data_IF_178262014628
#
_entry.id   IF_178262014628
#
_cell.length_a   1.000
_cell.length_b   1.000
_cell.length_c   1.000
_cell.angle_alpha   90.00
_cell.angle_beta   90.00
_cell.angle_gamma   90.00
#
_symmetry.space_group_name_H-M   'P 1'
#
loop_
_entity.id
_entity.type
_entity.pdbx_description
1 polymer ?
#
# COMPACT_ATOMS: atom_id res chain seq x y z
N UNK A 1 -16.39 5.51 -33.58
CA UNK A 1 -16.12 5.89 -31.94
C UNK A 1 -16.89 5.76 -30.79
N UNK A 2 -16.81 4.84 -30.08
CA UNK A 2 -17.56 3.80 -29.54
C UNK A 2 -18.46 4.68 -28.13
N UNK A 3 -19.33 5.51 -28.01
CA UNK A 3 -20.12 6.19 -27.70
C UNK A 3 -20.18 6.04 -25.74
N UNK A 4 -19.84 4.53 -25.82
CA UNK A 4 -19.79 3.94 -24.40
C UNK A 4 -18.84 4.23 -23.47
N UNK A 5 -17.40 4.18 -24.07
CA UNK A 5 -16.09 4.35 -23.36
C UNK A 5 -15.76 5.33 -23.28
N UNK A 6 -16.51 6.57 -23.85
CA UNK A 6 -16.35 8.45 -23.74
C UNK A 6 -17.35 8.17 -22.39
N UNK A 7 -18.31 7.77 -22.30
CA UNK A 7 -19.82 7.61 -21.30
C UNK A 7 -18.64 7.38 -20.00
N UNK A 8 -18.12 6.49 -19.57
CA UNK A 8 -17.60 5.64 -18.37
C UNK A 8 -16.13 6.07 -18.41
N UNK A 9 -15.34 6.81 -19.53
CA UNK A 9 -13.88 8.16 -19.31
C UNK A 9 -15.12 9.13 -18.47
N UNK A 10 -15.79 9.49 -19.01
CA UNK A 10 -16.76 11.20 -18.40
C UNK A 10 -17.08 10.87 -16.74
N UNK A 11 -17.73 9.49 -16.72
CA UNK A 11 -17.98 9.41 -15.44
C UNK A 11 -17.10 9.00 -14.60
N UNK A 12 -16.17 8.18 -14.54
CA UNK A 12 -14.49 8.57 -13.99
C UNK A 12 -14.46 9.74 -13.66
N UNK A 13 -14.49 10.83 -14.57
CA UNK A 13 -13.58 11.84 -14.26
C UNK A 13 -14.62 12.78 -13.45
N UNK A 14 -15.65 12.90 -13.49
CA UNK A 14 -16.60 13.46 -12.57
C UNK A 14 -16.41 13.14 -11.12
N UNK A 15 -16.42 11.54 -10.61
CA UNK A 15 -16.03 10.75 -9.59
C UNK A 15 -14.90 11.07 -9.50
N UNK A 16 -13.60 11.01 -10.06
CA UNK A 16 -12.37 11.66 -9.31
C UNK A 16 -12.74 13.66 -9.00
N UNK A 17 -13.92 13.94 -9.51
CA UNK A 17 -13.94 15.53 -9.01
C UNK A 17 -14.21 16.06 -8.00
N UNK A 18 -15.64 14.78 -7.75
CA UNK A 18 -16.64 14.65 -6.10
C UNK A 18 -15.97 14.31 -5.31
N UNK A 19 -14.56 13.22 -5.54
CA UNK A 19 -13.77 12.73 -3.88
C UNK A 19 -12.88 13.77 -3.70
N UNK A 20 -11.94 14.45 -4.87
CA UNK A 20 -11.73 15.53 -5.03
C UNK A 20 -12.22 16.91 -3.85
N UNK A 21 -13.38 16.99 -4.36
CA UNK A 21 -13.85 18.27 -3.69
C UNK A 21 -14.28 17.99 -1.90
N UNK A 22 -14.55 16.50 -1.90
CA UNK A 22 -14.83 15.51 -0.63
C UNK A 22 -13.36 15.77 0.26
N UNK A 23 -12.27 15.22 -0.17
CA UNK A 23 -10.99 15.60 0.18
C UNK A 23 -10.57 17.00 0.61
N UNK A 24 -10.54 17.72 -0.55
CA UNK A 24 -10.61 19.16 -0.09
C UNK A 24 -11.50 19.89 1.32
N UNK A 25 -12.48 19.40 1.34
CA UNK A 25 -13.50 20.40 2.35
C UNK A 25 -12.98 19.37 3.88
N UNK A 26 -12.79 18.26 3.98
CA UNK A 26 -12.08 17.60 4.50
C UNK A 26 -11.07 17.85 5.40
N UNK A 27 -9.99 18.03 4.34
CA UNK A 27 -8.20 18.49 4.72
C UNK A 27 -8.40 20.07 5.28
N UNK A 28 -9.30 21.06 4.80
CA UNK A 28 -9.32 22.40 5.44
C UNK A 28 -10.11 22.39 6.34
N UNK A 29 -11.16 21.31 6.75
CA UNK A 29 -11.83 21.39 8.39
C UNK A 29 -10.90 20.73 9.08
N UNK A 30 -9.84 19.95 8.58
CA UNK A 30 -8.91 19.50 9.74
C UNK A 30 -8.25 20.46 10.12
N UNK A 31 -7.82 21.07 9.37
CA UNK A 31 -5.97 21.86 8.99
C UNK A 31 -6.45 23.06 9.83
N UNK A 32 -8.17 23.76 9.68
CA UNK A 32 -8.37 25.05 10.72
C UNK A 32 -8.77 24.40 11.54
N UNK A 33 -9.18 22.84 12.66
CA UNK A 33 -9.32 22.81 14.00
C UNK A 33 -7.94 22.75 14.49
N UNK A 34 -6.59 22.87 14.00
CA UNK A 34 -5.23 22.87 14.26
C UNK A 34 -4.77 24.06 15.18
N UNK A 35 -4.07 23.79 15.96
CA UNK A 35 -3.38 25.00 16.58
C UNK A 35 -1.91 25.20 15.40
N UNK A 36 -1.32 26.59 15.76
CA UNK A 36 -0.04 26.62 15.10
C UNK A 36 0.64 25.48 14.83
N UNK A 37 1.13 25.11 15.65
CA UNK A 37 2.29 23.94 16.22
C UNK A 37 2.07 22.74 15.76
N UNK A 38 0.46 22.08 15.51
CA UNK A 38 0.36 20.89 15.23
C UNK A 38 0.29 21.25 13.60
N UNK A 39 0.07 22.25 13.16
CA UNK A 39 -0.30 23.19 11.88
C UNK A 39 0.74 22.78 11.18
N UNK A 40 1.81 23.35 11.78
CA UNK A 40 3.22 22.97 11.04
C UNK A 40 3.33 21.61 10.81
N UNK A 41 3.45 21.00 11.73
CA UNK A 41 3.80 19.33 11.66
C UNK A 41 2.91 18.47 10.48
N UNK A 42 2.13 19.47 10.57
CA UNK A 42 0.71 18.57 9.57
C UNK A 42 0.60 18.62 8.03
N UNK A 43 1.35 20.06 7.85
CA UNK A 43 1.88 20.46 6.54
C UNK A 43 2.77 20.34 6.31
N UNK A 44 2.79 20.24 4.47
CA UNK A 44 4.32 20.16 3.78
C UNK A 44 4.21 21.49 2.57
N UNK A 45 5.49 21.02 1.60
CA UNK A 45 5.40 21.59 0.95
C UNK A 45 4.47 21.44 -0.86
N UNK A 46 3.87 22.25 -1.69
CA UNK A 46 3.11 21.61 -2.34
C UNK A 46 3.45 20.44 -3.16
N UNK A 47 2.95 19.80 -3.90
CA UNK A 47 3.14 18.38 -4.83
C UNK A 47 4.22 19.03 -6.02
N UNK A 48 5.32 18.76 -6.32
CA UNK A 48 5.94 19.03 -7.60
C UNK A 48 6.81 17.73 -8.66
N UNK A 49 6.70 18.52 -9.77
CA UNK A 49 7.53 17.27 -10.57
C UNK A 49 9.03 16.82 -10.41
N UNK A 50 9.55 18.02 -9.37
CA UNK A 50 11.01 17.41 -8.94
C UNK A 50 11.35 16.94 -7.72
N UNK A 51 12.32 16.39 -8.28
CA UNK A 51 12.28 14.74 -7.16
C UNK A 51 12.74 14.80 -6.29
N UNK A 52 13.83 16.26 -5.80
CA UNK A 52 14.21 16.31 -4.47
C UNK A 52 13.58 16.99 -3.84
N UNK A 53 12.79 18.35 -4.63
CA UNK A 53 11.65 18.97 -3.67
C UNK A 53 10.57 18.21 -2.98
N UNK A 54 9.82 17.17 -4.10
CA UNK A 54 9.15 16.16 -3.61
C UNK A 54 9.10 15.55 -2.58
N UNK A 55 10.88 14.70 -2.42
CA UNK A 55 11.10 13.66 -1.84
C UNK A 55 10.52 13.70 -0.46
N UNK A 56 9.83 14.15 0.12
CA UNK A 56 9.33 13.89 1.39
C UNK A 56 7.71 13.64 1.75
N UNK A 57 6.76 14.05 0.01
CA UNK A 57 5.94 13.82 -0.18
C UNK A 57 5.68 12.16 -0.65
N UNK A 58 6.61 11.37 -1.06
CA UNK A 58 6.96 10.62 -2.03
C UNK A 58 7.72 9.56 -0.92
N UNK A 59 7.97 9.41 -0.01
CA UNK A 59 8.49 8.96 1.39
C UNK A 59 7.53 8.17 2.27
N UNK A 60 7.35 7.01 2.39
CA UNK A 60 6.54 6.27 2.73
C UNK A 60 7.41 4.72 3.49
N UNK A 61 6.32 4.46 4.48
CA UNK A 61 6.79 3.64 5.26
C UNK A 61 5.17 2.52 5.59
N UNK A 62 6.01 1.19 6.51
CA UNK A 62 5.05 0.17 6.88
C UNK A 62 5.31 -0.36 8.95
N UNK A 63 6.56 -0.33 8.78
CA UNK A 63 7.05 -0.60 10.05
C UNK A 63 6.88 0.92 11.33
N UNK A 64 7.43 0.18 12.31
CA UNK A 64 6.25 0.85 13.48
C UNK A 64 7.35 2.48 13.61
N UNK A 65 7.92 2.90 12.74
CA UNK A 65 8.61 4.06 12.54
C UNK A 65 7.88 5.61 12.69
N UNK A 66 8.29 6.26 12.77
CA UNK A 66 7.92 7.81 12.32
C UNK A 66 7.90 8.17 10.88
N UNK A 67 6.25 8.43 10.56
CA UNK A 67 5.87 8.38 9.15
C UNK A 67 5.95 9.85 8.70
N UNK A 68 6.44 10.97 9.70
CA UNK A 68 6.25 12.33 9.43
C UNK A 68 4.76 12.67 8.80
N UNK A 69 4.58 14.00 9.91
CA UNK A 69 3.05 14.63 9.98
C UNK A 69 2.69 14.65 11.19
N UNK A 70 1.15 15.18 11.55
CA UNK A 70 0.91 15.10 13.16
C UNK A 70 0.22 13.86 13.42
N UNK A 71 0.79 12.83 14.42
CA UNK A 71 0.68 11.66 15.00
C UNK A 71 -1.25 11.62 15.22
N UNK A 72 -2.05 10.92 15.47
CA UNK A 72 -3.43 10.87 15.95
C UNK A 72 -3.23 11.30 17.80
N UNK A 73 -1.99 10.22 17.99
CA UNK A 73 -2.18 10.89 19.45
C UNK A 73 -1.75 11.98 20.22
N UNK A 74 -1.16 12.84 19.11
CA UNK A 74 -0.78 14.41 19.47
C UNK A 74 -2.30 15.41 19.22
N UNK A 75 -3.38 14.71 18.69
CA UNK A 75 -4.98 15.55 18.60
C UNK A 75 -5.84 15.00 19.51
N UNK A 76 -6.59 16.27 19.55
CA UNK A 76 -7.55 16.71 20.54
C UNK A 76 -8.70 15.64 19.59
N UNK A 77 -9.34 14.47 20.19
CA UNK A 77 -10.89 13.64 20.13
C UNK A 77 -11.45 14.25 19.00
N UNK A 78 -11.90 15.91 18.57
CA UNK A 78 -12.16 16.50 18.01
C UNK A 78 -11.64 16.55 16.87
N UNK A 79 -9.94 16.89 16.86
CA UNK A 79 -9.43 16.82 15.42
C UNK A 79 -8.71 15.35 14.96
N UNK A 80 -8.85 14.03 15.91
CA UNK A 80 -8.70 12.93 15.20
C UNK A 80 -10.55 12.64 14.34
N UNK A 81 -11.50 13.33 14.94
CA UNK A 81 -12.76 12.51 13.94
C UNK A 81 -12.33 13.48 12.58
N UNK A 82 -12.02 14.85 12.55
CA UNK A 82 -11.83 15.40 11.05
C UNK A 82 -10.55 15.04 10.67
N UNK A 83 -9.91 14.16 11.29
CA UNK A 83 -8.74 13.59 10.63
C UNK A 83 -8.94 11.98 9.64
N UNK A 84 -9.44 11.39 10.39
CA UNK A 84 -10.55 10.03 9.72
C UNK A 84 -11.55 10.59 9.08
N UNK A 85 -12.04 11.72 9.31
CA UNK A 85 -12.89 12.08 8.01
C UNK A 85 -12.45 12.46 6.85
N UNK A 86 -11.06 12.82 6.72
CA UNK A 86 -10.04 13.05 5.32
C UNK A 86 -9.96 11.32 4.78
N UNK A 87 -8.98 10.59 6.11
CA UNK A 87 -8.90 9.20 5.52
C UNK A 87 -9.73 8.40 4.71
N UNK A 88 -11.41 8.64 5.12
CA UNK A 88 -12.10 8.23 5.08
C UNK A 88 -12.41 8.61 3.64
N UNK A 89 -12.59 9.71 3.56
CA UNK A 89 -12.73 10.88 2.12
C UNK A 89 -11.63 9.88 0.71
N UNK A 90 -11.01 9.31 1.34
CA UNK A 90 -10.08 8.83 -0.08
C UNK A 90 -10.18 6.92 -0.29
N UNK A 91 -11.17 6.57 0.83
CA UNK A 91 -11.27 4.77 0.95
C UNK A 91 -12.71 4.94 0.57
N UNK A 92 -13.12 3.42 -0.18
CA UNK A 92 -14.28 3.02 -0.06
C UNK A 92 -14.45 2.69 1.62
N UNK A 93 -15.94 2.32 1.54
CA UNK A 93 -16.53 1.95 2.96
C UNK A 93 -15.57 0.62 3.48
N UNK A 94 -15.55 -0.17 2.66
CA UNK A 94 -14.64 -1.35 2.85
C UNK A 94 -13.34 -0.98 3.26
N UNK A 95 -12.75 -0.16 2.30
CA UNK A 95 -11.12 0.11 2.52
C UNK A 95 -10.74 0.77 3.74
N UNK A 96 -11.70 1.67 4.07
CA UNK A 96 -12.10 2.36 5.59
C UNK A 96 -11.85 1.10 6.80
N UNK A 97 -13.14 0.64 7.04
CA UNK A 97 -13.09 -0.45 7.81
C UNK A 97 -12.06 -1.93 7.77
N UNK A 98 -11.39 -1.72 6.75
CA UNK A 98 -9.86 -2.46 6.58
C UNK A 98 -9.03 -1.73 7.04
N UNK A 99 -8.92 -0.37 7.27
CA UNK A 99 -7.69 0.37 7.59
C UNK A 99 -7.99 0.58 9.20
N UNK A 100 -9.52 1.09 9.55
CA UNK A 100 -9.71 0.95 10.81
C UNK A 100 -9.07 -0.45 11.65
N UNK A 101 -9.43 -1.17 11.22
CA UNK A 101 -9.34 -3.07 11.46
C UNK A 101 -7.83 -3.10 11.95
N UNK A 102 -7.12 -2.87 10.87
CA UNK A 102 -5.25 -2.87 11.19
C UNK A 102 -5.12 -1.97 12.32
N UNK A 103 -5.74 -0.46 12.16
CA UNK A 103 -5.11 0.32 13.49
C UNK A 103 -5.48 -0.43 15.00
N UNK A 104 -6.31 -0.72 14.88
CA UNK A 104 -6.73 -1.81 16.09
C UNK A 104 -5.81 -2.97 16.27
N UNK A 105 -5.27 -3.53 15.61
CA UNK A 105 -4.68 -4.48 16.17
C UNK A 105 -3.55 -4.12 16.52
N UNK A 106 -3.07 -3.53 15.92
CA UNK A 106 -1.81 -2.80 17.25
C UNK A 106 -1.71 -3.21 18.07
N UNK A 107 -3.43 -3.03 18.88
CA UNK A 107 -3.49 -3.23 20.45
C UNK A 107 -3.79 -4.70 20.66
N UNK A 108 -3.76 -5.68 19.86
CA UNK A 108 -3.65 -7.05 19.77
C UNK A 108 -2.51 -7.74 19.76
N UNK A 109 -1.48 -7.06 18.82
CA UNK A 109 -0.26 -7.29 18.82
C UNK A 109 0.52 -6.72 19.92
N UNK A 110 0.39 -5.86 20.76
CA UNK A 110 1.02 -5.72 22.03
C UNK A 110 0.91 -6.39 22.83
N UNK A 111 -0.78 -7.49 23.02
CA UNK A 111 -0.98 -8.50 24.01
C UNK A 111 0.07 -9.67 23.47
N UNK A 112 -0.21 -9.83 22.02
CA UNK A 112 0.64 -10.89 21.72
C UNK A 112 2.13 -10.91 21.87
N UNK A 113 2.71 -10.01 21.88
CA UNK A 113 4.13 -9.60 22.20
C UNK A 113 4.46 -9.22 23.76
N UNK A 114 3.40 -9.60 24.42
CA UNK A 114 3.61 -9.24 26.00
C UNK A 114 3.68 -8.43 26.79
N UNK A 115 3.63 -7.52 25.86
CA UNK A 115 3.38 -6.09 26.06
C UNK A 115 5.11 -5.38 26.52
N UNK A 116 5.52 -5.53 25.59
CA UNK A 116 7.20 -6.04 25.68
C UNK A 116 7.76 -4.81 24.81
N UNK A 117 7.31 -5.00 23.78
CA UNK A 117 8.17 -3.86 22.35
C UNK A 117 7.72 -2.26 22.68
N UNK A 118 8.61 -1.79 23.06
CA UNK A 118 8.90 -0.34 22.99
C UNK A 118 8.93 0.25 21.56
N UNK A 119 9.71 -0.23 20.99
CA UNK A 119 10.92 0.65 19.42
C UNK A 119 11.48 1.58 20.29
N UNK A 120 11.72 2.08 21.12
CA UNK A 120 12.65 3.19 21.55
C UNK A 120 11.21 4.19 22.14
N UNK A 121 9.93 3.68 22.58
CA UNK A 121 9.07 4.68 22.83
C UNK A 121 8.35 4.44 24.00
N UNK A 122 7.40 5.46 24.57
CA UNK A 122 6.58 4.64 25.99
C UNK A 122 5.84 3.39 25.72
N UNK A 123 5.30 3.59 24.07
CA UNK A 123 4.63 2.22 23.81
C UNK A 123 4.42 2.08 22.01
N UNK A 124 4.68 1.16 22.20
CA UNK A 124 5.67 0.59 20.46
C UNK A 124 4.58 -0.04 19.36
N UNK A 125 3.39 -0.12 20.46
CA UNK A 125 2.45 -0.74 19.39
C UNK A 125 1.12 0.22 19.81
N UNK A 126 1.35 1.32 19.50
CA UNK A 126 0.23 2.78 19.88
C UNK A 126 -0.33 2.57 18.65
N UNK A 127 -1.92 2.80 18.73
CA UNK A 127 -2.94 2.87 17.73
C UNK A 127 -2.53 4.40 17.47
N UNK A 128 -2.16 5.43 18.13
CA UNK A 128 -1.92 6.79 18.46
C UNK A 128 -0.51 6.92 17.51
N UNK A 129 0.07 6.49 17.21
CA UNK A 129 1.47 6.69 16.22
C UNK A 129 0.32 6.53 14.68
N UNK A 130 -0.30 6.85 14.02
CA UNK A 130 -0.73 6.89 12.70
C UNK A 130 -0.30 8.46 12.26
N UNK A 131 0.10 8.99 11.18
CA UNK A 131 0.59 10.37 10.91
C UNK A 131 -0.21 10.75 9.86
N UNK A 132 -0.73 11.67 10.11
CA UNK A 132 -1.46 12.54 8.70
C UNK A 132 -0.71 14.15 7.93
N UNK A 133 -0.84 13.91 7.16
CA UNK A 133 0.53 15.15 6.52
C UNK A 133 -0.04 15.42 5.38
N UNK A 134 -0.97 16.86 4.70
CA UNK A 134 -1.30 17.50 3.88
C UNK A 134 0.10 18.36 3.27
N UNK A 135 -0.09 18.38 1.29
CA UNK A 135 1.17 19.24 1.22
C UNK A 135 0.30 19.72 0.06
N UNK A 136 0.80 21.05 0.07
CA UNK A 136 0.08 22.17 -0.75
C UNK A 136 -1.25 22.50 0.22
N UNK A 137 -1.66 23.75 -0.62
CA UNK A 137 -3.08 24.12 -0.44
C UNK A 137 -4.36 23.26 -0.69
N UNK A 138 -5.23 22.68 -0.14
CA UNK A 138 -6.11 22.10 -0.39
C UNK A 138 -7.47 22.52 -0.71
N UNK A 139 -8.00 22.04 -1.95
CA UNK A 139 -8.80 23.17 -2.78
C UNK A 139 -7.99 23.76 -4.32
N UNK A 140 -8.99 24.60 -5.28
CA UNK A 140 -8.46 24.68 -6.21
C UNK A 140 -8.04 24.16 -7.84
N UNK A 141 -7.32 24.19 -8.55
CA UNK A 141 -6.43 23.87 -9.30
C UNK A 141 -5.02 23.70 -9.10
N UNK A 142 -4.81 24.29 -8.19
CA UNK A 142 -2.96 24.00 -7.75
C UNK A 142 -2.80 22.56 -7.48
N UNK A 143 -1.89 22.15 -7.45
CA UNK A 143 -1.00 20.59 -7.10
C UNK A 143 -1.12 20.20 -5.47
N UNK A 144 -1.94 19.17 -4.83
CA UNK A 144 -1.88 19.26 -3.64
C UNK A 144 -2.04 18.18 -3.01
N UNK A 145 -2.04 17.65 -2.02
CA UNK A 145 -2.27 16.00 -1.77
C UNK A 145 -2.01 15.85 0.22
N UNK A 146 -2.28 14.40 -0.12
CA UNK A 146 -2.38 13.99 1.40
C UNK A 146 -1.53 12.51 1.68
N UNK A 147 -0.84 12.36 2.96
CA UNK A 147 -0.19 11.07 3.01
C UNK A 147 -0.84 10.35 4.16
N UNK A 148 -1.50 9.45 4.66
CA UNK A 148 -1.95 9.19 5.88
C UNK A 148 -1.22 7.52 6.52
N UNK A 149 -0.18 7.20 7.14
CA UNK A 149 0.48 6.39 7.25
C UNK A 149 0.77 6.17 8.99
N UNK A 150 0.93 5.08 9.13
CA UNK A 150 1.38 4.33 10.74
C UNK A 150 2.36 2.82 10.10
N UNK A 151 1.86 1.58 11.30
CA UNK A 151 2.37 0.21 11.23
C UNK A 151 1.43 -0.25 10.40
N UNK A 152 1.83 -0.37 9.54
CA UNK A 152 0.75 -1.58 8.50
C UNK A 152 0.04 -0.67 7.39
N UNK A 153 -0.28 0.61 7.43
CA UNK A 153 -1.13 1.33 6.60
C UNK A 153 -0.05 2.82 5.96
N UNK A 154 -0.20 2.70 4.74
CA UNK A 154 0.64 3.74 3.81
C UNK A 154 -0.77 4.17 3.04
N UNK A 155 -1.11 5.52 2.88
CA UNK A 155 -2.26 5.69 2.21
C UNK A 155 -1.71 6.97 1.25
N UNK A 156 -1.54 7.78 -0.31
CA UNK A 156 -1.11 8.17 -0.86
C UNK A 156 -1.37 9.08 -1.78
N UNK A 157 -2.60 10.25 -1.74
CA UNK A 157 -3.40 10.75 -2.82
C UNK A 157 -2.92 11.98 -3.26
N UNK A 158 -3.24 12.61 -4.18
CA UNK A 158 -2.51 13.66 -5.30
C UNK A 158 -3.92 14.05 -5.99
N UNK A 159 -4.17 15.45 -5.59
CA UNK A 159 -5.36 16.28 -6.50
C UNK A 159 -4.42 17.13 -7.21
N UNK A 160 -4.88 17.19 -9.01
CA UNK A 160 -4.38 18.30 -9.60
C UNK A 160 -5.63 18.66 -10.50
N UNK A 161 -5.68 19.83 -10.55
CA UNK A 161 -6.28 20.89 -11.47
C UNK A 161 -7.99 20.40 -10.44
N UNK A 162 -8.20 20.05 -9.56
CA UNK A 162 -9.11 19.85 -8.77
C UNK A 162 -9.87 18.23 -9.32
N UNK A 163 -9.03 17.67 -9.34
CA UNK A 163 -9.19 15.97 -9.73
C UNK A 163 -8.28 15.04 -9.16
N UNK A 164 -9.13 14.17 -7.83
CA UNK A 164 -7.86 12.75 -7.50
C UNK A 164 -7.20 12.53 -8.86
N UNK A 165 -5.92 12.25 -8.91
CA UNK A 165 -4.69 11.98 -10.30
C UNK A 165 -4.14 10.47 -9.90
N UNK A 166 -3.79 10.27 -8.47
CA UNK A 166 -2.83 9.45 -8.23
C UNK A 166 -3.83 8.75 -6.42
N UNK A 167 -3.68 7.15 -6.48
CA UNK A 167 -4.57 6.92 -4.88
C UNK A 167 -3.21 6.03 -4.68
N UNK A 168 -2.27 5.71 -5.49
CA UNK A 168 -1.02 5.09 -4.88
C UNK A 168 0.47 5.53 -4.96
N UNK A 169 1.25 4.77 -4.20
CA UNK A 169 1.14 3.79 -3.72
C UNK A 169 -0.21 3.56 -2.59
N UNK A 170 -0.82 2.38 -2.61
CA UNK A 170 -1.67 2.07 -1.21
C UNK A 170 -1.24 0.93 -0.62
N UNK A 171 -1.01 0.91 0.77
CA UNK A 171 -0.56 -0.27 1.41
C UNK A 171 -1.28 -1.04 2.48
N UNK A 172 -2.08 -1.91 2.71
CA UNK A 172 -2.41 -2.37 3.90
C UNK A 172 -1.30 -4.09 4.50
N UNK A 173 -0.88 -3.87 6.00
CA UNK A 173 -0.51 -4.86 6.37
C UNK A 173 -1.44 -5.70 7.45
N UNK A 174 -0.92 -6.31 7.79
CA UNK A 174 -1.63 -6.99 9.17
C UNK A 174 -1.17 -8.18 10.18
N UNK A 175 -0.57 -7.75 11.23
CA UNK A 175 0.07 -8.41 12.25
C UNK A 175 -0.57 -8.55 13.87
N UNK A 176 -1.04 -9.85 13.75
CA UNK A 176 -0.94 -10.49 13.12
C UNK A 176 -2.12 -10.27 11.84
N UNK A 177 -2.28 -11.53 11.04
CA UNK A 177 -2.51 -11.47 9.82
C UNK A 177 -3.97 -11.92 10.02
N UNK A 178 -4.29 -13.29 11.39
CA UNK A 178 -5.22 -14.02 11.44
C UNK A 178 -5.31 -14.16 13.17
N UNK A 179 -6.24 -13.19 13.87
CA UNK A 179 -6.57 -13.77 15.35
C UNK A 179 -7.77 -13.74 15.95
N UNK A 180 -7.92 -14.80 16.65
CA UNK A 180 -9.08 -15.31 16.96
C UNK A 180 -9.96 -14.30 17.78
N UNK A 181 -11.38 -14.49 17.36
CA UNK A 181 -12.53 -13.44 17.96
C UNK A 181 -13.44 -15.07 18.52
N UNK A 182 -14.83 -13.96 19.02
CA UNK A 182 -14.92 -15.09 19.92
C UNK A 182 -16.32 -15.74 18.86
N UNK A 183 -16.26 -16.65 19.10
CA UNK A 183 -17.08 -17.25 17.62
C UNK A 183 -16.12 -17.92 16.38
N UNK A 184 -16.72 -18.41 15.58
CA UNK A 184 -15.75 -19.98 14.66
C UNK A 184 -14.68 -19.13 13.96
N UNK A 185 -15.12 -17.86 13.59
CA UNK A 185 -14.21 -17.06 12.49
C UNK A 185 -13.36 -16.33 12.79
N UNK A 186 -11.84 -16.70 12.57
CA UNK A 186 -11.42 -15.63 13.39
C UNK A 186 -11.37 -14.10 12.78
N UNK A 187 -10.60 -13.08 12.35
CA UNK A 187 -10.57 -11.77 12.51
C UNK A 187 -9.35 -11.65 11.37
N UNK A 188 -9.62 -11.55 9.87
CA UNK A 188 -8.31 -11.35 8.77
C UNK A 188 -8.80 -10.67 8.28
N UNK A 189 -8.47 -9.16 8.36
CA UNK A 189 -8.68 -8.16 7.29
C UNK A 189 -8.19 -8.22 6.13
N UNK A 190 -6.86 -8.52 6.02
CA UNK A 190 -6.29 -9.51 4.38
C UNK A 190 -7.32 -10.45 3.36
N UNK A 191 -7.84 -11.34 4.13
CA UNK A 191 -8.13 -12.44 3.98
C UNK A 191 -8.61 -12.97 2.47
N UNK A 192 -9.55 -11.71 1.58
CA UNK A 192 -10.16 -12.14 0.32
C UNK A 192 -8.52 -11.67 -0.44
N UNK A 193 -7.60 -11.10 0.07
CA UNK A 193 -6.49 -10.72 -0.33
C UNK A 193 -5.61 -12.11 -1.03
N UNK A 194 -5.49 -12.86 0.17
CA UNK A 194 -5.12 -13.92 0.62
C UNK A 194 -5.63 -15.30 0.16
N UNK A 195 -7.11 -15.68 0.61
CA UNK A 195 -7.55 -16.59 -0.03
C UNK A 195 -7.36 -16.87 -1.54
N UNK A 196 -7.90 -15.94 -2.25
CA UNK A 196 -8.46 -15.24 -3.70
C UNK A 196 -6.87 -15.82 -4.72
N UNK A 197 -5.83 -15.08 -4.07
CA UNK A 197 -4.66 -15.34 -4.96
C UNK A 197 -3.89 -17.33 -4.78
N UNK A 198 -5.03 -17.89 -3.39
CA UNK A 198 -4.47 -19.03 -3.35
C UNK A 198 -5.36 -20.15 -3.82
N UNK A 199 -6.52 -20.03 -4.19
CA UNK A 199 -7.44 -20.53 -5.13
C UNK A 199 -7.27 -20.47 -6.47
N UNK A 200 -6.54 -19.20 -6.91
CA UNK A 200 -6.43 -19.05 -8.45
C UNK A 200 -5.02 -19.64 -8.59
N UNK A 201 -3.83 -19.69 -7.57
CA UNK A 201 -2.67 -20.60 -8.28
C UNK A 201 -2.97 -22.12 -7.91
N UNK A 202 -3.94 -22.52 -7.01
CA UNK A 202 -3.94 -24.10 -6.78
C UNK A 202 -5.15 -24.39 -8.17
N UNK A 203 -5.82 -23.52 -8.73
CA UNK A 203 -6.61 -23.52 -10.06
C UNK A 203 -5.71 -24.21 -11.14
N UNK A 204 -4.53 -23.70 -11.24
CA UNK A 204 -3.69 -23.48 -12.49
C UNK A 204 -3.38 -25.20 -12.65
N UNK A 205 -3.31 -25.35 -14.25
CA UNK A 205 -2.67 -27.02 -14.63
C UNK A 205 -1.46 -26.78 -14.41
N UNK A 206 -0.84 -27.76 -14.55
CA UNK A 206 0.77 -28.46 -14.50
C UNK A 206 1.42 -27.13 -15.25
N UNK A 207 0.99 -27.03 -16.53
CA UNK A 207 2.21 -26.23 -17.22
C UNK A 207 1.77 -24.72 -16.90
N UNK A 208 0.83 -24.11 -16.93
CA UNK A 208 0.61 -22.73 -16.29
C UNK A 208 1.13 -22.69 -15.03
N UNK A 209 1.39 -23.84 -14.01
CA UNK A 209 1.76 -23.38 -12.73
C UNK A 209 3.32 -23.44 -12.66
N UNK A 210 3.60 -24.29 -13.43
CA UNK A 210 5.02 -24.07 -13.81
C UNK A 210 5.85 -22.85 -14.22
N UNK A 211 5.11 -21.81 -15.16
CA UNK A 211 5.39 -20.91 -15.09
C UNK A 211 5.17 -19.90 -14.02
N UNK A 212 3.99 -19.82 -13.65
CA UNK A 212 3.18 -18.92 -12.50
C UNK A 212 4.30 -18.78 -11.06
N UNK A 213 5.01 -20.46 -10.66
CA UNK A 213 6.16 -20.41 -9.49
C UNK A 213 7.18 -20.05 -10.00
N UNK A 214 7.69 -19.23 -9.52
CA UNK A 214 9.29 -18.63 -9.51
C UNK A 214 9.91 -19.35 -8.30
N UNK A 215 10.07 -19.58 -7.42
CA UNK A 215 10.36 -20.65 -6.28
C UNK A 215 9.33 -21.15 -5.12
N UNK A 216 10.08 -22.50 -4.93
CA UNK A 216 9.37 -23.03 -3.82
C UNK A 216 9.37 -22.80 -2.47
N UNK A 217 9.87 -21.80 -2.25
CA UNK A 217 10.26 -20.67 -0.84
C UNK A 217 9.74 -19.18 -1.56
N UNK A 218 8.90 -18.48 -0.28
CA UNK A 218 9.02 -17.22 -0.09
C UNK A 218 10.08 -16.50 0.00
N UNK A 219 10.09 -14.95 -0.49
CA UNK A 219 11.06 -14.01 -0.18
C UNK A 219 10.64 -13.62 1.48
N UNK A 220 11.69 -12.95 2.00
CA UNK A 220 11.54 -12.63 3.53
C UNK A 220 10.52 -11.43 3.74
N UNK A 221 9.88 -10.38 2.29
CA UNK A 221 8.78 -9.34 2.18
C UNK A 221 8.95 -9.43 0.89
N UNK A 222 7.94 -8.16 0.98
CA UNK A 222 7.42 -7.56 -0.65
C UNK A 222 8.31 -7.20 -1.30
N UNK A 223 8.60 -7.65 -2.22
CA UNK A 223 10.21 -6.92 -3.53
C UNK A 223 9.79 -5.37 -3.30
N UNK A 224 9.41 -5.19 -3.70
CA UNK A 224 9.31 -3.68 -4.39
C UNK A 224 9.56 -2.64 -3.04
N UNK A 225 9.04 -3.20 -2.14
CA UNK A 225 9.54 -2.62 -0.18
C UNK A 225 8.79 -1.24 -0.28
N UNK A 226 9.28 -0.56 0.21
CA UNK A 226 8.86 1.35 0.29
C UNK A 226 9.39 2.17 -0.54
N UNK A 227 10.01 1.89 -1.83
CA UNK A 227 10.84 2.69 -2.88
C UNK A 227 9.89 3.45 -3.16
N UNK A 228 10.28 4.88 -3.53
CA UNK A 228 8.89 5.72 -4.04
C UNK A 228 9.31 5.66 -5.60
N UNK A 229 10.28 5.29 -6.16
CA UNK A 229 10.15 4.46 -7.38
C UNK A 229 10.70 3.31 -7.86
N UNK A 230 10.17 2.49 -8.68
CA UNK A 230 10.58 1.27 -8.79
C UNK A 230 11.30 1.30 -9.91
N UNK A 231 12.46 0.20 -9.89
CA UNK A 231 13.53 -0.02 -11.29
C UNK A 231 13.87 -1.37 -11.39
N UNK A 232 14.22 -1.48 -12.50
CA UNK A 232 14.50 -3.29 -12.96
C UNK A 232 15.62 -3.73 -11.96
N UNK A 233 15.35 -4.61 -11.99
CA UNK A 233 16.31 -5.33 -10.60
C UNK A 233 16.27 -4.93 -9.37
N UNK A 234 15.07 -4.40 -8.66
CA UNK A 234 14.84 -4.27 -7.41
C UNK A 234 14.61 -5.62 -7.25
N UNK A 235 15.15 -5.67 -5.56
CA UNK A 235 15.05 -6.74 -4.78
C UNK A 235 14.71 -6.65 -3.09
N UNK A 236 14.13 -7.26 -2.47
CA UNK A 236 13.18 -7.26 -1.24
C UNK A 236 14.70 -6.17 -0.41
N UNK A 237 14.21 -5.09 0.24
CA UNK A 237 14.78 -3.82 1.28
C UNK A 237 15.25 -4.83 2.24
N UNK A 238 15.98 -4.71 3.18
CA UNK A 238 16.53 -5.19 4.36
C UNK A 238 15.75 -4.49 5.48
N UNK A 239 14.82 -4.96 6.62
CA UNK A 239 13.92 -4.10 7.30
C UNK A 239 14.71 -2.88 7.82
N UNK A 240 15.94 -2.68 8.24
CA UNK A 240 16.48 -1.46 8.75
C UNK A 240 16.32 -0.10 8.14
N UNK A 241 16.81 -0.78 6.55
CA UNK A 241 16.31 0.54 5.42
C UNK A 241 15.02 1.18 5.16
N UNK A 242 13.70 -0.03 5.83
CA UNK A 242 12.20 0.41 5.94
C UNK A 242 11.93 1.38 6.72
N UNK A 243 12.90 2.09 7.38
CA UNK A 243 12.99 2.85 8.42
C UNK A 243 13.41 4.49 8.47
N UNK A 244 12.46 5.21 8.71
CA UNK A 244 12.85 6.63 8.53
C UNK A 244 13.40 7.30 9.40
N UNK A 245 14.66 7.88 8.57
CA UNK A 245 16.35 8.27 9.36
C UNK A 245 17.26 7.54 9.27
N UNK A 246 17.73 7.85 10.23
CA UNK A 246 19.12 6.67 11.23
C UNK A 246 18.39 6.55 12.35
N UNK A 247 18.86 5.37 12.73
CA UNK A 247 18.48 5.23 14.12
C UNK A 247 19.10 5.69 15.22
N UNK A 248 18.95 6.46 16.21
CA UNK A 248 20.04 7.37 17.51
C UNK A 248 20.58 6.59 18.33
N UNK A 249 19.30 5.40 19.14
CA UNK A 249 19.60 4.21 19.47
C UNK A 249 20.16 2.90 19.49
N UNK A 250 21.57 2.87 19.10
CA UNK A 250 22.39 1.92 18.44
C UNK A 250 22.10 0.31 18.68
N UNK A 251 20.46 0.18 19.98
CA UNK A 251 20.59 -0.93 20.62
C UNK A 251 19.01 -1.17 19.77
N UNK A 252 18.57 -0.24 19.62
CA UNK A 252 16.94 -0.46 18.90
C UNK A 252 17.84 -1.15 16.91
N UNK A 253 18.86 -0.01 16.37
CA UNK A 253 19.48 -0.42 15.39
C UNK A 253 19.75 -2.32 14.85
N UNK A 254 20.58 -2.49 16.37
CA UNK A 254 21.13 -3.78 16.08
C UNK A 254 19.80 -4.52 16.42
N UNK A 255 18.50 -4.08 16.97
CA UNK A 255 17.59 -5.19 17.55
C UNK A 255 16.83 -5.53 15.85
N UNK A 256 16.49 -4.52 15.10
CA UNK A 256 15.84 -4.14 13.92
C UNK A 256 16.97 -4.89 12.92
N UNK A 257 18.14 -4.56 12.95
CA UNK A 257 18.87 -5.63 12.28
C UNK A 257 18.72 -7.41 12.05
N UNK A 258 19.18 -7.68 13.34
CA UNK A 258 18.82 -8.99 13.67
C UNK A 258 17.32 -9.38 13.00
N UNK A 259 16.53 -8.50 13.19
CA UNK A 259 15.23 -8.93 13.05
C UNK A 259 15.23 -9.18 11.51
N UNK A 260 15.96 -8.18 10.56
CA UNK A 260 16.03 -8.05 9.31
C UNK A 260 16.83 -9.50 8.58
N UNK A 261 18.03 -9.72 9.25
CA UNK A 261 18.73 -10.80 9.18
C UNK A 261 18.06 -12.41 9.29
N UNK A 262 17.50 -12.64 10.53
CA UNK A 262 16.50 -13.42 10.78
C UNK A 262 15.00 -13.86 9.77
N UNK A 263 14.81 -12.80 9.31
CA UNK A 263 13.60 -12.85 8.38
C UNK A 263 14.59 -13.67 6.89
N UNK A 264 15.81 -12.44 6.71
CA UNK A 264 16.52 -13.25 5.46
C UNK A 264 16.95 -14.52 5.51
N UNK A 265 17.25 -15.10 6.58
CA UNK A 265 17.64 -16.39 6.67
C UNK A 265 16.76 -17.26 7.03
N UNK A 266 15.74 -17.02 7.77
CA UNK A 266 14.59 -17.85 7.72
C UNK A 266 13.75 -18.25 6.30
N UNK A 267 13.48 -16.89 5.08
CA UNK A 267 13.35 -17.33 3.82
C UNK A 267 14.55 -18.43 2.85
N UNK A 268 15.61 -18.62 3.30
CA UNK A 268 16.60 -19.54 2.62
C UNK A 268 16.87 -19.16 1.68
N UNK A 269 16.58 -17.44 0.91
CA UNK A 269 17.48 -17.18 -0.57
C UNK A 269 18.66 -16.78 -0.03
N UNK A 270 18.88 -17.54 -1.37
CA UNK A 270 20.69 -17.17 -2.08
C UNK A 270 20.09 -15.79 -2.99
N UNK A 271 21.46 -15.54 -3.76
CA UNK A 271 21.36 -14.11 -4.21
C UNK A 271 21.10 -14.94 -5.89
N UNK A 272 21.23 -15.84 -6.38
CA UNK A 272 20.19 -16.10 -7.28
C UNK A 272 18.75 -16.34 -7.80
N UNK A 273 18.08 -16.83 -5.84
CA UNK A 273 16.79 -16.59 -5.98
C UNK A 273 16.45 -15.46 -5.47
N UNK A 274 17.04 -14.43 -5.19
CA UNK A 274 16.94 -12.89 -5.44
C UNK A 274 16.52 -12.29 -6.56
N UNK A 275 17.52 -12.86 -7.50
CA UNK A 275 17.54 -12.36 -9.22
C UNK A 275 16.10 -13.09 -9.41
N UNK A 276 15.59 -14.45 -9.05
CA UNK A 276 14.37 -15.08 -9.49
C UNK A 276 13.26 -14.27 -9.30
N UNK A 277 12.83 -13.52 -7.85
CA UNK A 277 11.97 -12.48 -7.92
C UNK A 277 11.80 -11.03 -7.82
N UNK A 278 13.21 -10.69 -7.82
CA UNK A 278 13.53 -9.38 -8.48
C UNK A 278 12.44 -8.95 -9.41
N UNK A 279 12.17 -7.74 -9.00
CA UNK A 279 11.48 -6.64 -10.37
C UNK A 279 12.25 -6.56 -11.76
N UNK A 280 11.07 -6.94 -12.58
CA UNK A 280 12.11 -6.74 -14.20
C UNK A 280 10.86 -5.41 -15.06
N UNK A 281 11.24 -4.97 -15.80
CA UNK A 281 10.60 -4.48 -16.76
C UNK A 281 9.88 -5.06 -17.28
N UNK A 282 10.38 -6.76 -17.90
CA UNK A 282 9.50 -7.63 -18.59
C UNK A 282 9.06 -8.59 -17.63
N UNK A 283 7.72 -8.68 -17.34
CA UNK A 283 7.11 -9.35 -15.94
C UNK A 283 7.01 -10.74 -16.07
N UNK A 284 7.53 -11.45 -14.68
CA UNK A 284 7.68 -12.76 -14.43
C UNK A 284 6.61 -13.69 -14.59
N UNK A 285 6.44 -14.46 -14.66
CA UNK A 285 5.71 -15.63 -14.34
C UNK A 285 4.56 -16.33 -15.23
N UNK A 286 3.31 -16.24 -15.40
CA UNK A 286 1.99 -16.52 -15.88
C UNK A 286 1.41 -15.54 -16.27
N UNK A 287 1.60 -14.97 -17.98
CA UNK A 287 0.74 -14.56 -18.49
C UNK A 287 -0.86 -14.22 -18.22
N UNK A 288 -1.81 -13.75 -17.78
CA UNK A 288 -3.01 -13.67 -17.38
C UNK A 288 -3.91 -14.03 -18.79
N UNK A 289 -2.99 -13.54 -20.01
CA UNK A 289 -3.73 -14.38 -21.62
C UNK A 289 -3.83 -15.73 -21.99
N UNK A 290 -2.55 -16.25 -21.02
CA UNK A 290 -3.21 -17.99 -20.79
C UNK A 290 -3.95 -18.65 -19.61
N UNK A 291 -4.45 -17.92 -18.91
CA UNK A 291 -5.56 -18.23 -18.27
C UNK A 291 -7.20 -18.56 -18.56
N UNK A 292 -7.98 -19.38 -18.22
CA UNK A 292 -8.92 -19.46 -18.97
C UNK A 292 -10.19 -18.94 -18.05
N UNK A 293 -11.47 -18.93 -18.33
CA UNK A 293 -12.51 -18.23 -18.02
C UNK A 293 -12.73 -18.23 -16.50
N UNK A 294 -12.68 -19.26 -15.85
CA UNK A 294 -12.91 -19.53 -14.35
C UNK A 294 -11.82 -19.26 -13.71
N UNK A 295 -10.20 -18.86 -14.07
CA UNK A 295 -9.06 -18.34 -13.65
C UNK A 295 -9.31 -16.67 -13.59
N UNK A 296 -9.77 -16.47 -14.47
CA UNK A 296 -9.95 -15.21 -14.99
C UNK A 296 -11.18 -14.51 -14.16
N UNK A 297 -12.12 -15.12 -13.77
CA UNK A 297 -13.24 -14.64 -12.70
C UNK A 297 -12.35 -14.36 -10.75
N UNK A 298 -11.82 -15.85 -10.75
CA UNK A 298 -10.74 -15.46 -10.02
C UNK A 298 -9.47 -14.70 -9.64
N UNK A 299 -9.10 -14.27 -10.54
CA UNK A 299 -8.01 -13.02 -10.59
C UNK A 299 -8.88 -11.44 -10.58
N UNK A 300 -10.48 -11.56 -11.15
CA UNK A 300 -10.85 -10.43 -11.23
C UNK A 300 -11.27 -10.12 -9.85
N UNK A 301 -11.82 -11.22 -9.39
CA UNK A 301 -12.40 -11.02 -7.60
C UNK A 301 -11.04 -10.94 -6.74
N UNK A 302 -10.03 -11.67 -6.86
CA UNK A 302 -8.68 -10.81 -5.93
C UNK A 302 -8.14 -9.39 -6.85
N UNK A 303 -8.38 -8.93 -7.95
CA UNK A 303 -8.03 -7.87 -8.13
C UNK A 303 -9.10 -6.47 -7.47
N UNK A 304 -10.33 -6.86 -7.08
CA UNK A 304 -11.64 -6.17 -6.71
C UNK A 304 -11.02 -5.59 -4.85
N UNK A 305 -10.12 -6.85 -4.26
CA UNK A 305 -9.61 -6.79 -2.99
C UNK A 305 -9.00 -5.34 -3.10
N UNK A 306 -8.66 -5.38 -3.88
CA UNK A 306 -7.00 -4.14 -4.08
C UNK A 306 -8.04 -3.05 -4.59
N UNK A 307 -8.57 -2.75 -5.76
CA UNK A 307 -9.08 -1.83 -6.55
C UNK A 307 -10.23 -1.29 -6.26
N UNK A 308 -11.02 -2.07 -5.06
CA UNK A 308 -11.82 -1.85 -4.07
C UNK A 308 -11.18 -0.77 -2.86
N UNK A 309 -10.47 -1.12 -2.34
CA UNK A 309 -9.69 0.17 -1.59
C UNK A 309 -10.14 1.16 -1.61
N UNK A 310 -10.03 2.19 -2.72
CA UNK A 310 -10.38 3.24 -2.78
C UNK A 310 -11.98 3.90 -3.38
N UNK A 311 -12.34 5.00 -3.58
CA UNK A 311 -14.06 4.96 -3.79
C UNK A 311 -13.83 4.65 -5.04
N UNK A 312 -15.17 4.36 -5.55
CA UNK A 312 -15.83 3.61 -7.15
C UNK A 312 -15.81 5.19 -7.94
N UNK A 313 -14.59 5.01 -8.91
CA UNK A 313 -14.36 5.54 -9.76
C UNK A 313 -13.47 6.10 -10.37
N UNK A 314 -12.42 5.95 -8.90
CA UNK A 314 -11.25 6.21 -8.60
C UNK A 314 -9.76 5.38 -9.08
N UNK A 315 -10.05 4.04 -8.94
CA UNK A 315 -9.65 2.88 -9.54
C UNK A 315 -9.57 2.55 -11.07
N UNK A 316 -8.16 2.29 -11.40
CA UNK A 316 -8.54 2.50 -12.74
C UNK A 316 -9.02 1.16 -13.76
N UNK A 317 -10.30 1.01 -14.83
CA UNK A 317 -10.42 0.29 -15.15
C UNK A 317 -9.65 -0.37 -16.24
N UNK A 318 -9.58 -1.95 -15.56
CA UNK A 318 -9.07 -3.03 -16.07
C UNK A 318 -10.01 -4.17 -16.97
N UNK A 319 -9.64 -3.89 -18.32
CA UNK A 319 -10.57 -4.21 -19.34
C UNK A 319 -10.03 -5.99 -19.62
N UNK A 320 -10.19 -6.55 -20.42
CA UNK A 320 -9.54 -7.82 -20.63
C UNK A 320 -8.29 -7.59 -21.79
N UNK A 321 -8.48 -6.46 -21.99
CA UNK A 321 -6.90 -5.90 -23.22
C UNK A 321 -5.92 -5.48 -22.13
N UNK A 322 -6.35 -4.90 -20.71
CA UNK A 322 -5.59 -4.55 -19.93
C UNK A 322 -5.00 -5.27 -19.07
N UNK A 323 -5.83 -6.61 -18.74
CA UNK A 323 -5.41 -7.79 -17.62
C UNK A 323 -4.63 -8.47 -18.75
N UNK A 324 -4.81 -8.81 -20.16
CA UNK A 324 -3.81 -9.49 -20.83
C UNK A 324 -2.48 -9.02 -20.60
N UNK A 325 -2.11 -8.03 -20.41
CA UNK A 325 -0.74 -7.58 -20.45
C UNK A 325 -0.07 -7.82 -18.92
N UNK A 326 -1.03 -8.05 -17.97
CA UNK A 326 -0.99 -8.93 -16.33
C UNK A 326 -0.20 -10.18 -16.49
N UNK A 327 1.08 -10.18 -15.17
CA UNK A 327 1.62 -11.67 -14.97
C UNK A 327 1.28 -11.76 -13.71
N UNK A 328 1.16 -13.15 -13.30
CA UNK A 328 1.36 -13.50 -12.09
C UNK A 328 2.21 -14.40 -11.76
N UNK A 329 2.66 -14.26 -10.97
CA UNK A 329 3.73 -14.69 -10.25
C UNK A 329 3.77 -15.27 -9.32
N UNK A 330 4.07 -15.96 -8.56
CA UNK A 330 3.92 -17.35 -7.37
C UNK A 330 5.31 -17.26 -6.57
N UNK A 331 5.81 -17.44 -5.23
CA UNK A 331 7.11 -17.95 -4.71
C UNK A 331 6.55 -18.99 -3.28
N UNK A 332 7.04 -19.55 -2.62
CA UNK A 332 6.45 -20.39 -1.82
C UNK A 332 5.45 -21.79 -1.73
N UNK A 333 4.90 -22.30 -0.95
CA UNK A 333 3.79 -22.97 -1.04
C UNK A 333 2.60 -22.52 -1.30
N UNK A 334 2.00 -23.68 -1.60
CA UNK A 334 0.62 -23.21 -1.46
C UNK A 334 -0.55 -23.61 -0.32
N UNK A 335 -0.37 -24.40 0.85
CA UNK A 335 -0.78 -24.87 1.90
C UNK A 335 -1.65 -23.41 2.75
N UNK A 336 -2.75 -23.62 2.84
CA UNK A 336 -2.82 -22.73 4.44
C UNK A 336 -2.27 -22.89 5.49
N UNK A 337 -1.85 -21.48 5.75
CA UNK A 337 -0.91 -21.03 6.70
C UNK A 337 0.20 -21.27 6.58
N UNK A 338 0.83 -21.58 5.80
CA UNK A 338 2.55 -21.54 4.98
C UNK A 338 2.87 -20.51 4.58
N UNK A 339 4.05 -19.86 4.51
CA UNK A 339 4.81 -18.96 3.85
C UNK A 339 4.45 -18.39 2.24
N UNK A 340 3.81 -17.50 1.75
CA UNK A 340 4.09 -17.57 0.50
C UNK A 340 3.83 -15.85 -0.06
N UNK A 341 4.30 -15.85 -1.00
CA UNK A 341 4.49 -14.69 -1.86
C UNK A 341 3.37 -14.46 -2.85
N UNK A 342 3.23 -13.53 -3.42
CA UNK A 342 2.34 -13.28 -5.05
C UNK A 342 2.87 -11.88 -5.05
N UNK A 343 2.35 -11.97 -7.05
CA UNK A 343 2.69 -10.38 -7.53
C UNK A 343 1.74 -10.81 -8.78
N UNK A 344 1.09 -9.59 -8.77
CA UNK A 344 0.54 -9.25 -10.29
C UNK A 344 1.22 -8.17 -10.97
N UNK A 345 1.55 -8.34 -11.72
CA UNK A 345 2.70 -7.12 -12.76
C UNK A 345 1.78 -7.45 -14.04
N UNK A 346 1.97 -5.63 -14.58
CA UNK A 346 1.57 -5.05 -15.98
C UNK A 346 1.88 -3.66 -15.77
N UNK A 347 1.47 -2.88 -17.18
CA UNK A 347 2.13 -1.66 -17.69
C UNK A 347 1.78 -0.63 -16.63
N UNK A 348 0.84 -1.12 -16.07
CA UNK A 348 0.21 0.16 -14.71
C UNK A 348 -0.35 -0.41 -13.82
N UNK A 349 -0.24 -1.46 -13.67
CA UNK A 349 -0.51 -2.27 -12.22
C UNK A 349 0.73 -3.20 -11.72
N UNK A 350 0.67 -2.81 -10.32
CA UNK A 350 1.89 -4.01 -9.63
C UNK A 350 1.10 -4.30 -8.10
N UNK A 351 0.76 -5.03 -7.98
CA UNK A 351 0.12 -5.74 -6.86
C UNK A 351 1.28 -6.42 -6.45
N UNK A 352 1.89 -6.30 -4.79
CA UNK A 352 2.64 -7.67 -4.13
C UNK A 352 2.00 -8.15 -3.31
N UNK A 353 1.85 -9.54 -2.41
CA UNK A 353 1.44 -9.36 -0.87
C UNK A 353 2.27 -10.67 -0.87
N UNK A 354 2.78 -10.95 0.75
CA UNK A 354 3.28 -11.60 1.28
C UNK A 354 2.87 -12.00 2.90
N UNK A 355 2.85 -13.35 2.83
CA UNK A 355 2.49 -13.53 4.37
C UNK A 355 3.57 -14.80 4.94
N UNK A 356 4.87 -14.08 5.20
CA UNK A 356 6.14 -15.02 5.14
C UNK A 356 6.30 -15.12 6.69
N UNK A 357 5.95 -13.83 7.60
CA UNK A 357 7.11 -13.60 9.11
C UNK A 357 5.71 -14.60 10.05
N UNK A 358 6.12 -14.55 11.25
CA UNK A 358 5.51 -15.11 12.36
C UNK A 358 4.76 -16.60 11.89
N UNK A 359 5.64 -17.64 11.52
CA UNK A 359 4.79 -18.73 10.90
C UNK A 359 3.33 -18.28 10.10
N UNK A 360 3.68 -17.75 8.91
CA UNK A 360 2.65 -17.11 7.83
C UNK A 360 1.39 -16.27 8.52
N UNK A 361 2.01 -15.39 9.51
CA UNK A 361 0.61 -14.83 10.44
C UNK A 361 1.20 -13.49 10.95
N UNK A 362 1.96 -12.71 9.75
CA UNK A 362 2.41 -11.27 9.32
C UNK A 362 2.38 -11.15 7.98
N UNK A 363 1.23 -10.50 7.54
CA UNK A 363 1.11 -10.48 6.13
C UNK A 363 1.05 -8.24 5.45
N UNK A 364 2.01 -8.62 4.27
CA UNK A 364 2.29 -7.26 3.76
C UNK A 364 1.07 -7.55 2.25
N UNK A 365 0.35 -5.87 2.04
CA UNK A 365 -0.21 -6.20 0.74
C UNK A 365 0.04 -4.61 0.17
N UNK A 366 0.78 -4.33 -0.76
CA UNK A 366 0.58 -3.22 -1.75
C UNK A 366 0.09 -3.71 -3.31
N UNK A 367 -1.10 -2.06 -3.66
CA UNK A 367 -0.82 -1.81 -4.23
C UNK A 367 -0.04 -0.59 -5.18
N UNK A 368 0.19 -0.59 -6.59
CA UNK A 368 1.28 0.57 -7.25
C UNK A 368 0.47 0.60 -8.55
N UNK A 369 0.84 1.71 -9.09
CA UNK A 369 1.01 2.11 -10.80
C UNK A 369 2.33 2.69 -10.89
N UNK A 370 3.25 1.83 -11.53
CA UNK A 370 4.40 1.83 -11.29
C UNK A 370 5.03 2.75 -12.63
N UNK A 371 4.11 3.69 -13.51
CA UNK A 371 4.42 4.67 -14.45
C UNK A 371 3.56 5.88 -13.39
N UNK A 372 2.58 5.89 -12.79
CA UNK A 372 2.29 7.21 -12.20
C UNK A 372 1.96 7.15 -10.61
N UNK A 373 3.07 5.92 -9.94
CA UNK A 373 2.96 6.21 -8.00
C UNK A 373 3.01 7.50 -7.85
N UNK A 374 2.26 8.25 -6.55
CA UNK A 374 2.40 9.44 -6.37
C UNK A 374 1.86 10.78 -7.62
N UNK A 375 1.61 10.25 -9.13
CA UNK A 375 0.88 10.77 -9.66
C UNK A 375 2.25 11.82 -10.40
N UNK A 376 3.59 11.03 -10.59
CA UNK A 376 4.42 12.03 -11.47
C UNK A 376 4.28 12.25 -12.92
N UNK A 377 3.81 11.04 -13.68
CA UNK A 377 3.30 11.37 -14.98
C UNK A 377 2.56 12.53 -15.08
N UNK A 378 1.32 13.16 -13.75
CA UNK A 378 0.49 14.21 -14.29
C UNK A 378 1.07 15.23 -13.69
N UNK A 379 2.24 15.65 -12.71
CA UNK A 379 2.74 16.61 -12.41
C UNK A 379 3.82 17.18 -13.29
N UNK A 380 4.59 16.53 -14.23
CA UNK A 380 5.34 16.70 -15.26
C UNK A 380 4.28 17.43 -15.92
N UNK A 381 3.26 16.76 -16.49
CA UNK A 381 2.54 17.47 -17.63
C UNK A 381 1.57 18.77 -16.85
N UNK A 382 1.21 18.79 -15.93
CA UNK A 382 0.61 20.09 -14.99
C UNK A 382 1.94 21.13 -15.44
N UNK A 383 3.31 20.50 -14.90
CA UNK A 383 4.46 21.92 -15.26
C UNK A 383 4.94 22.62 -16.43
N UNK A 384 4.42 21.42 -17.59
CA UNK A 384 4.81 21.85 -18.84
C UNK A 384 3.44 22.94 -19.21
N UNK A 385 2.49 22.45 -19.15
CA UNK A 385 1.33 23.25 -19.50
C UNK A 385 0.77 24.81 -18.75
N UNK A 386 1.37 24.81 -17.43
CA UNK A 386 1.08 25.70 -16.75
C UNK A 386 2.37 27.10 -16.09
N UNK A 387 3.62 26.54 -16.43
CA UNK A 387 4.85 26.87 -15.89
C UNK A 387 5.97 26.95 -16.68
N UNK A 388 5.68 26.92 -17.96
CA UNK A 388 7.10 26.79 -19.07
C UNK A 388 5.75 27.52 -19.82
#
# INVERSE_FOLDING_TARGET
MDTTVDRDAAARDAAAREAASRMAAAAAAWLDALDPAQRAVATGGAPSADAESDAERRRWFYTPTDHGGLALGAQRPAQQRLAFRLVASGLSVAGYNTVATIIGLDNVLDLVEGWRVDWGRERGRDPGLYYLRVFGEPGGAAPWGWRFGGHHVSLNNLVVDGVVRATTPCFFGADPASSPLLGPAPLRPLAGAEDLARELVCSLDPGQAARAVLLDRAPSDIVGGNRSLLSDGDQVIHLRDIWRGQFADPGLLDLVTRMGDGAEQASGYDAADHQRVALSVSPKGLPVAGLDTGQRDLLRALLATYLGRVPDGLAPALDDAALDGVHLAWAGPTGLGEPHYYRLQGPRLLIEYDNTQRHANHAHSVWRDPAADFGYDVLGAHLAAHHL
#
